data_IF_380297561622
#
_entry.id   IF_380297561622
#
_cell.length_a   1.000
_cell.length_b   1.000
_cell.length_c   1.000
_cell.angle_alpha   90.00
_cell.angle_beta   90.00
_cell.angle_gamma   90.00
#
_symmetry.space_group_name_H-M   'P 1'
#
loop_
_entity.id
_entity.type
_entity.pdbx_description
1 polymer ?
#
# COMPACT_ATOMS: atom_id res chain seq x y z
N UNK A 1 13.60 23.34 -6.06
CA UNK A 1 14.56 22.63 -5.08
C UNK A 1 14.66 22.98 -3.42
N UNK A 2 15.57 24.14 -3.58
CA UNK A 2 15.67 24.70 -2.41
C UNK A 2 14.70 25.11 -1.89
N UNK A 3 13.78 25.26 -2.00
CA UNK A 3 12.53 26.55 -2.29
C UNK A 3 11.43 25.28 -1.19
N UNK A 4 11.38 23.96 -2.32
CA UNK A 4 10.83 23.27 -2.20
C UNK A 4 11.36 22.29 -0.73
N UNK A 5 12.56 22.71 -0.65
CA UNK A 5 13.20 21.72 0.20
C UNK A 5 12.85 22.44 2.05
N UNK A 6 13.15 24.17 1.96
CA UNK A 6 12.45 24.64 2.95
C UNK A 6 11.49 24.48 3.40
N UNK A 7 10.43 24.70 2.40
CA UNK A 7 8.82 24.15 2.90
C UNK A 7 8.82 22.66 3.20
N UNK A 8 9.35 21.86 2.97
CA UNK A 8 9.31 20.82 3.34
C UNK A 8 9.78 20.83 4.86
N UNK A 9 11.11 21.11 5.17
CA UNK A 9 11.07 21.28 6.51
C UNK A 9 11.10 21.91 7.32
N UNK A 10 10.06 23.27 6.97
CA UNK A 10 9.11 24.06 7.75
C UNK A 10 7.65 23.09 8.07
N UNK A 11 7.26 22.57 7.51
CA UNK A 11 5.82 21.44 7.33
C UNK A 11 5.14 22.55 6.33
N UNK A 12 5.85 23.15 5.72
CA UNK A 12 4.55 24.04 4.85
C UNK A 12 4.04 23.58 3.69
N UNK A 13 2.97 24.07 2.83
CA UNK A 13 2.68 23.21 1.55
C UNK A 13 3.97 23.63 0.65
N UNK A 14 4.20 22.56 -0.04
CA UNK A 14 5.07 22.07 -1.32
C UNK A 14 4.43 23.10 -2.43
N UNK A 15 4.76 24.12 -3.12
CA UNK A 15 4.44 24.95 -4.28
C UNK A 15 4.91 24.76 -5.66
N UNK A 16 6.41 23.84 -5.71
CA UNK A 16 6.77 23.67 -6.95
C UNK A 16 5.75 22.31 -7.25
N UNK A 17 5.16 22.72 -8.59
CA UNK A 17 4.42 21.62 -9.47
C UNK A 17 5.05 20.33 -9.41
N UNK A 18 6.24 20.14 -9.27
CA UNK A 18 7.17 18.59 -9.80
C UNK A 18 6.94 18.05 -8.19
N UNK A 19 6.97 18.64 -6.93
CA UNK A 19 7.15 17.96 -5.31
C UNK A 19 5.81 18.08 -5.36
N UNK A 20 4.56 18.90 -5.76
CA UNK A 20 4.00 19.04 -5.04
C UNK A 20 2.42 17.56 -4.87
N UNK A 21 2.24 17.47 -3.51
CA UNK A 21 1.23 16.46 -3.64
C UNK A 21 -0.23 16.83 -3.38
N UNK A 22 -1.23 16.95 -4.58
CA UNK A 22 -2.58 17.44 -4.82
C UNK A 22 -2.88 17.30 -3.77
N UNK A 23 -3.37 18.04 -2.59
CA UNK A 23 -4.03 18.16 -1.51
C UNK A 23 -3.31 17.60 -0.54
N UNK A 24 -2.27 17.74 -0.30
CA UNK A 24 -1.05 17.82 0.43
C UNK A 24 -0.89 15.87 1.04
N UNK A 25 -1.74 15.12 0.42
CA UNK A 25 -1.79 13.87 1.56
C UNK A 25 -0.65 12.97 0.02
N UNK A 26 0.07 11.69 0.97
CA UNK A 26 0.62 10.87 0.86
C UNK A 26 -0.27 9.99 -0.70
N UNK A 27 -0.06 9.16 -1.52
CA UNK A 27 -0.61 8.43 -2.85
C UNK A 27 -0.38 7.35 -2.18
N UNK A 28 0.18 6.63 -1.32
CA UNK A 28 0.81 5.53 -0.59
C UNK A 28 0.22 5.63 0.65
N UNK A 29 0.20 3.77 0.93
CA UNK A 29 -0.36 3.73 2.52
C UNK A 29 0.78 4.24 3.62
N UNK A 30 0.07 4.87 4.92
CA UNK A 30 0.57 5.65 5.99
C UNK A 30 0.63 4.29 7.04
N UNK A 31 1.58 4.27 7.80
CA UNK A 31 1.44 3.32 9.27
C UNK A 31 1.73 4.06 10.31
N UNK A 32 0.93 3.96 11.08
CA UNK A 32 1.68 4.75 13.00
C UNK A 32 3.14 3.92 13.14
N UNK A 33 2.98 2.60 13.61
CA UNK A 33 3.91 1.96 14.32
C UNK A 33 4.22 0.75 13.00
N UNK A 34 5.11 0.35 12.75
CA UNK A 34 5.70 -0.98 11.81
C UNK A 34 6.52 -1.91 12.44
N UNK A 35 6.50 -2.90 12.41
CA UNK A 35 7.67 -3.98 13.31
C UNK A 35 7.24 -5.10 12.19
N UNK A 36 8.24 -5.49 11.62
CA UNK A 36 8.26 -6.26 10.83
C UNK A 36 9.83 -7.44 10.90
N UNK A 37 9.66 -8.40 10.19
CA UNK A 37 10.43 -9.62 10.19
C UNK A 37 11.34 -9.25 9.47
N UNK A 38 12.90 -9.69 9.82
CA UNK A 38 14.24 -9.14 9.19
C UNK A 38 13.95 -8.83 7.68
N UNK A 39 14.38 -7.81 6.83
CA UNK A 39 13.71 -7.36 5.20
C UNK A 39 13.10 -5.91 5.55
N UNK A 40 12.79 -5.83 4.22
CA UNK A 40 12.07 -4.74 3.55
C UNK A 40 10.06 -5.05 3.74
N UNK A 41 9.56 -4.10 4.25
CA UNK A 41 7.99 -4.19 4.41
C UNK A 41 6.83 -3.72 3.46
N UNK A 42 7.15 -3.83 1.53
CA UNK A 42 7.01 -3.79 0.51
C UNK A 42 5.97 -4.27 -0.35
N UNK A 43 6.22 -5.69 0.32
CA UNK A 43 4.99 -6.77 -0.16
C UNK A 43 4.13 -6.49 0.24
N UNK A 44 3.07 -7.92 0.37
CA UNK A 44 1.89 -8.41 0.59
C UNK A 44 2.44 -8.45 1.54
N UNK A 45 0.86 -9.15 2.92
CA UNK A 45 1.39 -9.01 3.94
C UNK A 45 1.80 -10.26 4.24
N UNK A 46 3.20 -10.58 5.07
CA UNK A 46 3.53 -11.88 5.07
C UNK A 46 3.25 -13.00 5.41
N UNK A 47 2.80 -14.53 4.84
CA UNK A 47 2.28 -15.50 5.16
C UNK A 47 3.01 -16.56 5.57
N UNK A 48 3.87 -16.51 5.82
CA UNK A 48 4.46 -18.31 5.93
C UNK A 48 5.89 -17.31 7.31
N UNK A 49 6.74 -18.04 7.80
CA UNK A 49 7.82 -17.65 8.91
C UNK A 49 9.05 -17.69 8.15
N UNK A 50 9.28 -17.70 7.05
CA UNK A 50 10.60 -17.95 5.86
C UNK A 50 11.54 -16.81 5.89
N UNK A 51 10.99 -15.66 6.51
CA UNK A 51 12.10 -14.28 6.36
C UNK A 51 12.51 -14.32 7.84
N UNK A 52 11.76 -15.22 8.53
CA UNK A 52 11.99 -15.08 10.17
C UNK A 52 11.64 -14.50 11.19
N UNK A 53 11.73 -14.25 12.58
CA UNK A 53 10.84 -13.28 13.06
C UNK A 53 11.00 -12.16 14.04
N UNK A 54 10.73 -11.49 14.76
CA UNK A 54 10.96 -10.73 15.60
C UNK A 54 10.22 -11.27 17.01
N UNK A 55 11.37 -10.55 17.85
CA UNK A 55 10.60 -11.43 19.62
C UNK A 55 11.12 -10.46 20.08
N UNK A 56 10.17 -10.55 21.79
CA UNK A 56 9.95 -9.85 22.55
C UNK A 56 9.66 -8.10 22.52
N UNK A 57 8.66 -7.83 21.64
CA UNK A 57 8.69 -6.75 20.90
C UNK A 57 7.32 -6.03 22.16
N UNK A 58 7.38 -4.56 22.50
CA UNK A 58 6.87 -3.88 23.58
C UNK A 58 6.31 -2.65 22.78
N UNK A 59 5.19 -2.58 22.56
CA UNK A 59 4.46 -1.32 22.41
C UNK A 59 3.04 -0.78 23.70
N UNK A 60 4.09 0.44 24.50
CA UNK A 60 2.76 0.57 25.74
C UNK A 60 3.12 2.25 25.93
N UNK A 61 2.14 2.74 26.31
CA UNK A 61 1.70 4.09 26.82
C UNK A 61 1.73 4.97 25.15
N UNK A 62 1.17 4.78 23.73
CA UNK A 62 1.32 5.40 22.83
C UNK A 62 -0.40 5.64 22.67
N UNK A 63 0.50 7.08 21.59
CA UNK A 63 -1.46 7.79 20.74
C UNK A 63 -0.44 7.51 19.48
N UNK A 64 -1.75 7.14 18.80
CA UNK A 64 -1.32 7.16 17.15
C UNK A 64 -2.71 7.46 16.75
N UNK A 65 -2.23 8.78 16.43
CA UNK A 65 -3.96 9.57 15.66
C UNK A 65 -3.45 10.44 14.44
N UNK A 66 -4.64 10.72 13.77
CA UNK A 66 -4.34 11.46 12.64
C UNK A 66 -3.41 10.53 11.34
N UNK A 67 -3.46 9.75 11.31
CA UNK A 67 -2.80 9.28 10.15
C UNK A 67 -4.00 9.76 8.91
N UNK A 68 -3.57 9.90 7.83
CA UNK A 68 -4.04 10.97 6.40
C UNK A 68 -3.36 10.24 5.08
N UNK A 69 -3.86 9.34 4.48
CA UNK A 69 -3.56 9.47 3.36
C UNK A 69 -4.59 9.56 2.10
N UNK A 70 -4.09 9.48 0.91
CA UNK A 70 -4.85 9.45 -0.08
C UNK A 70 -4.50 8.54 -1.21
N UNK A 71 -4.34 7.60 -0.71
CA UNK A 71 -3.59 6.18 -1.28
C UNK A 71 -4.68 6.24 -2.77
N UNK A 72 -3.61 6.06 -4.22
CA UNK A 72 -4.57 6.30 -5.19
C UNK A 72 -3.56 4.85 -6.14
N UNK A 73 -4.42 4.21 -7.09
CA UNK A 73 -3.83 3.19 -7.25
C UNK A 73 -3.29 3.12 -8.66
N UNK A 74 -1.84 3.36 -8.98
CA UNK A 74 -1.29 3.52 -10.05
C UNK A 74 -1.71 1.83 -11.26
N UNK A 75 -1.98 1.97 -12.51
CA UNK A 75 -2.26 0.72 -13.18
C UNK A 75 -0.94 0.71 -13.91
N UNK A 76 0.22 -0.07 -13.45
CA UNK A 76 0.82 -0.87 -14.29
C UNK A 76 0.72 -1.48 -15.26
N UNK A 77 2.10 -1.49 -16.47
CA UNK A 77 1.88 -2.66 -17.69
C UNK A 77 2.56 -3.54 -17.14
N UNK A 78 2.54 -4.46 -17.98
CA UNK A 78 3.93 -5.86 -17.92
C UNK A 78 3.95 -5.76 -19.23
N UNK A 79 5.11 -6.17 -19.33
CA UNK A 79 5.97 -6.86 -21.07
C UNK A 79 4.79 -8.11 -21.67
N UNK A 80 4.89 -9.47 -20.65
CA UNK A 80 4.29 -10.54 -20.96
C UNK A 80 2.92 -10.97 -20.50
N UNK A 81 1.95 -11.67 -21.19
CA UNK A 81 1.26 -12.50 -20.27
C UNK A 81 1.73 -14.36 -20.27
N UNK A 82 0.76 -14.82 -19.81
CA UNK A 82 1.29 -14.66 -18.24
C UNK A 82 2.55 -15.90 -17.54
N UNK A 83 3.02 -14.85 -16.97
CA UNK A 83 4.19 -15.56 -16.12
C UNK A 83 3.66 -16.14 -14.70
N UNK A 84 3.78 -17.60 -14.70
CA UNK A 84 3.26 -18.23 -13.13
C UNK A 84 4.45 -17.60 -12.10
N UNK A 85 5.24 -17.27 -12.20
CA UNK A 85 6.59 -16.86 -11.24
C UNK A 85 6.50 -15.52 -10.91
N UNK A 86 5.60 -14.94 -10.09
CA UNK A 86 5.13 -13.43 -10.23
C UNK A 86 5.94 -13.19 -8.76
N UNK A 87 7.44 -12.77 -8.85
CA UNK A 87 7.71 -12.38 -7.73
C UNK A 87 8.46 -10.70 -7.62
N UNK A 88 8.87 -10.43 -6.26
CA UNK A 88 9.10 -8.84 -6.25
C UNK A 88 10.67 -8.21 -6.82
N UNK A 89 10.58 -7.56 -7.53
CA UNK A 89 11.83 -7.21 -8.31
C UNK A 89 11.74 -7.61 -9.67
N UNK A 90 10.22 -7.92 -10.28
CA UNK A 90 9.99 -8.24 -11.54
C UNK A 90 10.36 -7.10 -12.55
N UNK A 91 11.33 -7.13 -13.56
CA UNK A 91 11.71 -6.34 -14.70
C UNK A 91 10.40 -5.87 -15.50
N UNK A 92 9.77 -6.29 -15.22
CA UNK A 92 8.10 -6.65 -15.99
C UNK A 92 7.37 -5.75 -15.65
N UNK A 93 7.43 -4.71 -15.02
CA UNK A 93 6.14 -3.73 -15.02
C UNK A 93 7.23 -2.62 -15.56
N UNK A 94 6.24 -1.54 -16.43
CA UNK A 94 6.93 -0.41 -16.82
C UNK A 94 7.52 0.51 -16.29
N UNK A 95 8.99 0.85 -16.01
CA UNK A 95 9.11 1.58 -14.85
C UNK A 95 10.42 2.96 -15.36
N UNK A 96 10.63 3.65 -14.83
CA UNK A 96 11.91 5.00 -15.16
C UNK A 96 13.25 4.41 -14.50
N UNK A 97 14.05 5.29 -14.49
CA UNK A 97 15.40 4.73 -13.58
C UNK A 97 15.54 4.65 -12.11
N UNK A 98 14.36 5.42 -11.16
CA UNK A 98 13.81 5.74 -10.11
C UNK A 98 13.15 4.25 -9.57
N UNK A 99 12.72 3.50 -10.29
CA UNK A 99 11.55 2.31 -10.25
C UNK A 99 9.76 2.90 -9.98
N UNK A 100 10.12 4.67 -10.08
CA UNK A 100 8.70 5.12 -10.27
C UNK A 100 8.14 4.26 -11.42
N UNK A 101 6.53 3.81 -11.55
CA UNK A 101 6.05 3.12 -12.64
C UNK A 101 5.69 3.88 -13.60
N UNK A 102 5.63 3.93 -14.93
CA UNK A 102 5.19 4.88 -15.87
C UNK A 102 3.82 4.53 -15.93
N UNK A 103 3.08 6.40 -15.78
CA UNK A 103 1.87 6.58 -15.92
C UNK A 103 1.35 6.60 -17.26
N UNK A 104 0.71 6.03 -18.18
CA UNK A 104 0.10 5.76 -19.00
C UNK A 104 -1.03 6.38 -19.17
N UNK A 105 -1.62 6.78 -17.72
CA UNK A 105 -2.75 7.68 -18.12
C UNK A 105 -2.54 8.88 -18.12
N UNK A 106 -1.58 9.34 -18.41
CA UNK A 106 -0.97 10.55 -18.29
C UNK A 106 -0.30 10.45 -19.49
N UNK A 107 0.29 9.92 -20.59
CA UNK A 107 0.81 9.58 -21.48
C UNK A 107 0.23 9.01 -22.99
N UNK A 108 -0.98 8.73 -22.70
CA UNK A 108 -1.95 8.27 -23.64
C UNK A 108 -3.48 9.29 -23.84
N UNK A 109 -3.22 9.37 -25.32
CA UNK A 109 -4.27 10.59 -25.56
C UNK A 109 -5.44 9.61 -25.79
N UNK A 110 -7.18 9.65 -25.67
CA UNK A 110 -8.37 9.07 -25.42
C UNK A 110 -8.06 8.27 -26.74
N UNK A 111 -7.70 8.56 -27.80
CA UNK A 111 -7.38 7.08 -29.14
C UNK A 111 -6.41 5.98 -29.02
N UNK A 112 -5.66 5.89 -27.74
CA UNK A 112 -4.59 5.38 -27.35
C UNK A 112 -3.11 5.58 -28.05
N UNK A 113 -2.65 6.66 -28.63
CA UNK A 113 -1.72 7.23 -29.30
C UNK A 113 -0.90 7.80 -28.20
N UNK A 114 0.47 7.81 -28.25
CA UNK A 114 1.43 8.32 -26.86
C UNK A 114 1.12 10.28 -27.47
N UNK A 115 0.77 10.53 -25.86
CA UNK A 115 0.74 12.17 -25.45
C UNK A 115 2.46 12.40 -24.84
N UNK A 116 2.97 13.76 -25.60
CA UNK A 116 4.33 13.73 -25.19
C UNK A 116 4.19 14.48 -23.94
N UNK A 117 5.02 13.99 -22.98
CA UNK A 117 5.32 14.51 -21.55
C UNK A 117 7.13 14.65 -21.55
N UNK A 118 7.46 16.05 -20.66
CA UNK A 118 9.32 16.12 -21.06
C UNK A 118 9.42 15.07 -20.11
N UNK A 119 8.87 14.60 -18.79
CA UNK A 119 8.99 14.02 -17.81
C UNK A 119 9.95 12.43 -18.68
N UNK A 120 8.25 11.73 -19.07
CA UNK A 120 8.74 10.35 -19.72
C UNK A 120 9.71 10.79 -21.31
N UNK A 121 9.27 11.60 -22.15
CA UNK A 121 10.08 11.82 -22.80
C UNK A 121 11.79 11.50 -22.41
N UNK A 122 11.86 12.41 -21.42
CA UNK A 122 13.47 12.24 -20.66
C UNK A 122 13.68 11.09 -20.13
N UNK A 123 12.64 10.31 -20.07
CA UNK A 123 12.77 8.62 -19.54
C UNK A 123 13.03 7.62 -20.49
N UNK A 124 12.53 7.99 -21.60
CA UNK A 124 12.69 7.46 -22.98
C UNK A 124 14.30 7.60 -23.62
N UNK A 125 14.51 8.82 -23.62
CA UNK A 125 16.00 9.09 -24.07
C UNK A 125 17.15 8.47 -22.99
N UNK A 126 16.69 8.56 -21.70
CA UNK A 126 17.62 7.85 -20.92
C UNK A 126 17.85 6.77 -20.78
N UNK A 127 16.52 6.12 -21.02
CA UNK A 127 16.64 4.56 -21.85
C UNK A 127 17.37 3.92 -23.23
N UNK A 128 16.93 4.92 -24.01
CA UNK A 128 17.61 4.44 -25.24
C UNK A 128 18.85 4.92 -25.26
N UNK A 129 19.69 5.85 -24.87
CA UNK A 129 21.18 6.26 -24.95
C UNK A 129 21.72 5.67 -23.46
N UNK A 130 21.12 5.34 -22.44
CA UNK A 130 22.08 4.89 -21.59
C UNK A 130 21.34 3.11 -20.93
N UNK A 131 20.39 2.96 -21.28
CA UNK A 131 20.12 1.43 -21.28
C UNK A 131 19.60 1.07 -19.50
N UNK A 132 19.07 2.76 -18.87
CA UNK A 132 18.96 2.94 -17.66
C UNK A 132 17.37 2.96 -17.99
N UNK A 133 16.98 2.69 -16.51
CA UNK A 133 15.26 2.04 -16.36
C UNK A 133 14.86 0.95 -16.75
N UNK A 134 13.06 0.06 -16.65
CA UNK A 134 12.87 -1.06 -17.13
C UNK A 134 11.28 -0.04 -18.33
N UNK A 135 12.14 0.16 -19.17
CA UNK A 135 10.98 0.42 -20.22
C UNK A 135 11.54 -0.87 -21.37
N UNK A 136 10.41 -1.34 -22.18
CA UNK A 136 10.37 -2.15 -23.02
C UNK A 136 10.22 -1.37 -24.40
N UNK A 137 11.19 -2.33 -25.37
CA UNK A 137 10.83 -2.00 -26.57
C UNK A 137 9.83 -1.68 -27.55
N UNK A 138 8.69 -2.31 -27.07
CA UNK A 138 7.23 -2.27 -27.67
C UNK A 138 6.35 -1.00 -27.15
N UNK A 139 7.22 -0.23 -25.87
CA UNK A 139 6.30 0.88 -25.58
C UNK A 139 7.23 1.54 -26.23
N UNK A 140 8.57 1.55 -26.55
CA UNK A 140 8.91 2.75 -27.15
C UNK A 140 8.51 3.11 -28.74
N UNK A 141 8.20 1.62 -29.38
CA UNK A 141 8.09 1.19 -30.34
C UNK A 141 6.06 1.88 -30.74
N UNK A 142 5.50 2.00 -29.61
CA UNK A 142 4.24 2.36 -29.52
C UNK A 142 4.19 4.42 -29.50
N UNK A 143 5.30 4.57 -28.37
CA UNK A 143 5.44 5.87 -28.46
C UNK A 143 5.56 7.02 -29.53
N UNK A 144 6.74 5.95 -29.94
CA UNK A 144 7.64 6.75 -31.00
C UNK A 144 7.29 6.97 -32.50
N UNK A 145 6.61 5.48 -32.74
CA UNK A 145 6.46 5.25 -33.62
C UNK A 145 4.87 4.75 -33.91
N UNK A 146 4.14 5.05 -33.16
CA UNK A 146 2.37 4.73 -33.71
C UNK A 146 2.20 3.25 -33.75
N UNK A 147 3.14 2.45 -32.96
CA UNK A 147 2.59 0.65 -32.82
C UNK A 147 1.83 0.76 -32.17
N UNK A 148 0.97 -0.49 -32.13
CA UNK A 148 -0.50 -0.63 -31.37
C UNK A 148 -0.03 -0.71 -29.69
N UNK A 149 -0.83 -0.14 -28.75
CA UNK A 149 -0.84 -0.64 -26.99
C UNK A 149 -1.38 -1.67 -26.63
N UNK A 150 -1.88 -2.48 -27.28
CA UNK A 150 -3.21 -3.35 -26.96
C UNK A 150 -2.36 -4.83 -26.69
N UNK A 151 -0.91 -4.84 -27.06
CA UNK A 151 0.06 -5.75 -26.28
C UNK A 151 0.54 -5.94 -24.97
N UNK A 152 -0.11 -5.03 -24.37
CA UNK A 152 0.54 -4.65 -22.99
C UNK A 152 -0.46 -5.44 -22.26
N UNK A 153 0.12 -6.03 -20.60
CA UNK A 153 -1.02 -6.51 -19.55
C UNK A 153 -0.99 -5.23 -18.45
N UNK A 154 -2.68 -5.28 -18.14
CA UNK A 154 -2.60 -4.29 -17.05
C UNK A 154 -2.46 -4.88 -15.73
N UNK A 155 -1.56 -4.37 -14.88
CA UNK A 155 -1.06 -4.63 -13.63
C UNK A 155 -1.72 -3.65 -12.44
N UNK A 156 -2.81 -4.14 -11.37
CA UNK A 156 -3.31 -3.76 -10.83
C UNK A 156 -2.62 -3.52 -9.38
N UNK A 157 -3.52 -2.56 -8.31
CA UNK A 157 -3.01 -2.83 -7.02
C UNK A 157 -2.09 -2.50 -6.38
N UNK A 158 -0.90 -1.84 -7.20
CA UNK A 158 0.31 -1.45 -6.97
C UNK A 158 -0.32 0.34 -6.67
N UNK A 159 1.08 1.26 -6.02
CA UNK A 159 0.97 2.20 -6.07
C UNK A 159 1.79 2.73 -7.16
N UNK A 160 2.66 3.91 -7.02
CA UNK A 160 3.46 4.96 -7.85
C UNK A 160 4.69 4.37 -8.19
N UNK A 161 5.13 3.12 -6.95
CA UNK A 161 6.43 2.44 -6.96
C UNK A 161 6.29 1.02 -7.12
N UNK A 162 4.75 0.88 -7.34
CA UNK A 162 4.71 -0.88 -8.05
C UNK A 162 4.42 -1.48 -6.74
N UNK A 163 4.44 -0.85 -5.48
CA UNK A 163 4.26 -1.85 -3.81
C UNK A 163 2.86 -2.19 -4.16
N UNK A 164 2.49 -3.10 -3.32
CA UNK A 164 1.68 -3.67 -2.78
C UNK A 164 0.76 -2.91 -1.52
N UNK A 165 -0.47 -2.42 -1.99
CA UNK A 165 -0.66 -1.48 -0.88
C UNK A 165 -1.55 -2.11 -0.04
N UNK A 166 -1.37 -2.05 1.34
CA UNK A 166 -1.89 -2.47 2.01
C UNK A 166 -2.80 -1.37 3.20
N UNK A 167 -2.79 -0.12 2.42
CA UNK A 167 -4.14 0.92 3.47
C UNK A 167 -3.52 1.58 4.31
N UNK A 168 -4.15 2.49 5.29
CA UNK A 168 -3.38 3.15 6.72
C UNK A 168 -3.74 2.15 8.00
N UNK A 169 -2.63 1.96 8.25
CA UNK A 169 -2.45 1.05 9.56
C UNK A 169 -2.09 1.97 11.01
N UNK A 170 -3.21 1.53 12.06
CA UNK A 170 -2.65 2.06 13.09
C UNK A 170 -1.30 1.02 13.30
N UNK A 171 -1.29 0.08 13.80
CA UNK A 171 -0.20 -1.01 14.57
C UNK A 171 0.25 -1.79 12.54
N UNK A 172 1.20 -2.11 12.56
CA UNK A 172 1.57 -3.32 11.84
C UNK A 172 2.49 -4.16 12.35
N UNK A 173 2.30 -5.35 12.77
CA UNK A 173 2.88 -5.93 13.06
C UNK A 173 3.12 -7.46 12.09
N UNK A 174 4.05 -7.53 11.72
CA UNK A 174 4.31 -8.29 10.75
C UNK A 174 5.53 -10.02 11.00
N UNK A 175 5.42 -10.81 11.36
CA UNK A 175 6.59 -11.81 11.81
C UNK A 175 6.82 -11.83 13.26
N UNK A 176 5.87 -11.47 14.08
CA UNK A 176 6.23 -11.02 15.13
C UNK A 176 6.12 -12.43 16.16
N UNK A 177 6.85 -12.43 17.45
CA UNK A 177 6.28 -13.38 18.45
C UNK A 177 6.62 -13.23 19.71
N UNK A 178 6.06 -13.44 20.61
CA UNK A 178 6.40 -13.01 21.98
C UNK A 178 6.14 -11.24 22.01
N UNK A 179 4.86 -10.81 21.88
CA UNK A 179 5.06 -9.48 21.88
C UNK A 179 3.61 -9.06 22.72
N UNK A 180 4.04 -7.69 23.58
CA UNK A 180 2.97 -6.71 24.03
C UNK A 180 2.64 -5.51 22.97
N UNK A 181 1.03 -5.34 23.40
CA UNK A 181 0.60 -4.41 23.14
C UNK A 181 -0.29 -3.49 24.24
N UNK A 182 0.39 -2.96 25.27
CA UNK A 182 -0.50 -2.29 25.83
C UNK A 182 -0.63 -0.71 26.57
N UNK A 183 -1.68 -0.14 27.04
CA UNK A 183 -2.30 1.02 27.00
C UNK A 183 -2.09 2.10 26.42
N UNK A 184 -2.87 1.39 25.08
CA UNK A 184 -2.58 2.32 23.04
C UNK A 184 -3.97 2.43 22.86
N UNK A 185 -3.75 4.14 22.32
CA UNK A 185 -4.74 4.37 21.63
C UNK A 185 -4.48 4.92 20.04
N UNK A 186 -5.28 4.86 19.46
CA UNK A 186 -5.28 4.29 17.90
C UNK A 186 -6.68 5.18 17.34
N UNK A 187 -6.23 6.45 16.80
CA UNK A 187 -7.59 7.54 16.32
C UNK A 187 -7.54 8.43 15.27
N UNK A 188 -8.32 8.54 14.18
CA UNK A 188 -8.55 9.31 13.46
C UNK A 188 -7.67 8.78 12.30
N UNK A 189 -8.02 7.50 11.94
CA UNK A 189 -6.85 6.84 10.77
C UNK A 189 -7.82 6.87 9.28
N UNK A 190 -7.32 8.31 8.85
CA UNK A 190 -8.26 8.07 7.47
C UNK A 190 -7.66 7.92 6.23
N UNK A 191 -8.56 6.99 5.40
CA UNK A 191 -8.08 6.86 3.75
C UNK A 191 -9.20 7.29 2.71
N UNK A 192 -8.56 8.58 2.24
CA UNK A 192 -9.21 8.99 1.32
C UNK A 192 -9.15 8.23 -0.33
N UNK A 193 -8.90 7.21 -0.45
CA UNK A 193 -8.33 6.86 -1.24
C UNK A 193 -9.70 6.12 -2.18
N UNK A 194 -9.76 6.44 -3.96
CA UNK A 194 -10.77 5.79 -3.89
C UNK A 194 -10.54 4.15 -4.25
N UNK A 195 -12.10 3.29 -4.24
CA UNK A 195 -11.83 2.14 -4.34
C UNK A 195 -11.17 1.87 -6.28
N UNK A 196 -10.43 0.87 -6.09
CA UNK A 196 -10.15 0.60 -7.64
C UNK A 196 -11.02 0.48 -8.22
N UNK A 197 -11.15 1.39 -9.32
CA UNK A 197 -12.47 1.56 -10.50
C UNK A 197 -12.32 0.78 -11.83
N UNK A 198 -10.89 -0.01 -11.78
CA UNK A 198 -10.42 -0.62 -13.08
C UNK A 198 -11.06 -2.05 -13.35
N UNK A 199 -12.12 -2.23 -14.05
CA UNK A 199 -12.13 -3.46 -14.40
C UNK A 199 -11.60 -3.42 -16.22
N UNK A 200 -10.10 -3.99 -16.11
CA UNK A 200 -9.59 -3.85 -17.28
C UNK A 200 -9.75 -5.06 -17.60
N UNK A 201 -10.51 -5.28 -18.74
CA UNK A 201 -10.34 -6.92 -19.49
C UNK A 201 -8.46 -7.51 -19.33
N UNK A 202 -8.52 -9.09 -18.94
CA UNK A 202 -6.87 -9.20 -18.99
C UNK A 202 -6.24 -8.70 -17.73
N UNK A 203 -7.31 -8.25 -17.16
CA UNK A 203 -5.78 -7.50 -15.73
C UNK A 203 -5.16 -8.41 -14.88
N UNK A 204 -4.16 -8.42 -14.50
CA UNK A 204 -3.51 -9.02 -13.67
C UNK A 204 -3.92 -8.32 -11.95
N UNK A 205 -3.76 -8.98 -11.18
CA UNK A 205 -3.47 -8.35 -10.07
C UNK A 205 -2.22 -8.27 -9.41
N UNK A 206 -1.11 -7.46 -8.73
CA UNK A 206 0.23 -7.09 -8.22
C UNK A 206 0.60 -9.00 -7.88
N UNK A 207 1.23 -9.52 -8.26
CA UNK A 207 1.36 -11.40 -7.77
C UNK A 207 1.71 -11.14 -6.09
N UNK A 208 3.02 -10.06 -5.66
CA UNK A 208 3.21 -9.85 -4.07
C UNK A 208 1.42 -9.65 -3.40
N UNK A 209 0.30 -9.51 -3.73
CA UNK A 209 -0.85 -9.18 -3.39
C UNK A 209 -1.54 -10.88 -2.77
N UNK A 210 -1.06 -11.02 -1.87
CA UNK A 210 -1.96 -12.42 -1.32
C UNK A 210 -3.69 -11.70 -0.60
N UNK A 211 -4.32 -11.52 -1.61
CA UNK A 211 -5.42 -11.16 -1.23
C UNK A 211 -5.80 -11.01 -2.53
N UNK A 212 -7.33 -11.22 -2.47
CA UNK A 212 -8.09 -11.33 -3.79
C UNK A 212 -9.01 -9.81 -4.18
N UNK A 213 -8.14 -8.88 -3.34
CA UNK A 213 -8.92 -7.66 -3.78
C UNK A 213 -7.78 -6.79 -3.27
N UNK A 214 -8.08 -5.23 -4.18
CA UNK A 214 -7.94 -4.09 -3.94
C UNK A 214 -7.65 -3.72 -2.34
N UNK A 215 -6.40 -3.37 -1.98
CA UNK A 215 -6.40 -3.05 0.16
C UNK A 215 -6.21 -1.51 0.09
N UNK A 216 -5.55 -1.13 -0.97
CA UNK A 216 -4.98 0.69 -0.86
C UNK A 216 -5.89 1.11 -0.26
N UNK A 217 -7.65 1.10 -0.14
CA UNK A 217 -8.24 2.38 0.58
C UNK A 217 -8.58 1.90 1.79
N UNK A 218 -8.26 0.85 2.19
CA UNK A 218 -8.77 0.50 3.75
C UNK A 218 -8.07 1.40 4.63
N UNK A 219 -8.72 1.28 5.56
CA UNK A 219 -8.12 1.44 7.26
C UNK A 219 -8.52 0.59 8.49
N UNK A 220 -7.15 0.40 9.15
CA UNK A 220 -7.08 -0.93 9.71
C UNK A 220 -6.27 -0.07 11.11
N UNK A 221 -7.10 -0.07 12.33
CA UNK A 221 -6.62 -0.22 13.70
C UNK A 221 -5.41 -0.83 14.11
N UNK A 222 -5.14 -2.15 14.01
CA UNK A 222 -3.74 -2.94 13.79
C UNK A 222 -4.29 -3.90 13.23
N UNK A 223 -3.10 -4.80 12.68
CA UNK A 223 -3.05 -5.62 11.19
C UNK A 223 -2.07 -6.45 12.29
N UNK A 224 -2.57 -7.61 12.30
CA UNK A 224 -1.50 -8.81 12.80
C UNK A 224 -1.15 -10.22 11.64
N UNK A 225 -0.21 -9.80 10.61
CA UNK A 225 0.49 -10.76 9.72
C UNK A 225 1.43 -11.77 10.20
N UNK A 226 1.35 -13.02 10.64
CA UNK A 226 2.31 -14.42 10.81
C UNK A 226 2.66 -13.60 12.39
N UNK A 227 1.45 -13.37 13.26
CA UNK A 227 1.98 -13.21 14.35
C UNK A 227 1.82 -14.45 15.52
N UNK A 228 2.61 -14.86 16.62
CA UNK A 228 2.40 -15.54 17.54
C UNK A 228 2.93 -15.18 19.18
N UNK A 229 1.97 -15.79 20.03
CA UNK A 229 2.24 -15.37 21.58
C UNK A 229 2.19 -13.88 21.97
N UNK A 230 0.72 -13.42 21.36
CA UNK A 230 0.71 -11.70 21.79
C UNK A 230 0.18 -11.54 22.63
N UNK A 231 0.19 -10.52 23.88
CA UNK A 231 -0.82 -9.80 24.54
C UNK A 231 -1.40 -8.60 23.98
N UNK A 232 -2.25 -8.36 23.76
CA UNK A 232 -2.77 -6.93 23.56
C UNK A 232 -3.78 -6.39 24.49
N UNK A 233 -3.65 -5.14 24.83
CA UNK A 233 -4.32 -5.02 26.47
C UNK A 233 -4.75 -3.78 26.57
N UNK A 234 -5.99 -3.40 26.71
CA UNK A 234 -6.05 -1.64 26.90
C UNK A 234 -6.15 -0.68 26.00
N UNK A 235 -6.32 -1.89 24.42
CA UNK A 235 -6.28 -0.73 23.72
C UNK A 235 -7.32 -0.25 22.81
N UNK A 236 -7.30 1.40 22.58
CA UNK A 236 -8.58 1.69 22.05
C UNK A 236 -8.18 1.73 20.86
N UNK A 237 -9.43 1.78 19.76
CA UNK A 237 -9.52 2.53 18.85
C UNK A 237 -10.44 2.84 18.05
N UNK A 238 -10.61 3.92 17.56
CA UNK A 238 -11.66 4.77 17.48
C UNK A 238 -11.30 5.31 15.84
N UNK A 239 -12.65 5.92 15.16
CA UNK A 239 -12.05 6.97 14.29
C UNK A 239 -11.93 6.68 12.92
N UNK A 240 -11.82 5.47 12.64
CA UNK A 240 -11.35 4.42 11.32
C UNK A 240 -12.48 5.21 10.37
N UNK A 241 -11.42 6.21 9.12
CA UNK A 241 -11.98 6.64 7.90
C UNK A 241 -12.06 5.67 6.86
N UNK A 242 -12.70 5.38 5.99
CA UNK A 242 -12.18 4.83 4.76
C UNK A 242 -13.88 4.53 3.49
N UNK A 243 -13.53 4.28 2.26
CA UNK A 243 -14.48 3.26 1.42
C UNK A 243 -14.72 2.62 1.69
N UNK A 244 -13.96 1.40 1.99
CA UNK A 244 -13.98 0.57 2.45
C UNK A 244 -15.00 -0.05 4.14
N UNK A 245 -15.49 -0.93 4.55
CA UNK A 245 -15.69 -1.41 5.65
C UNK A 245 -13.96 -1.20 6.81
N UNK A 246 -13.81 -0.29 7.55
CA UNK A 246 -12.64 -0.10 8.26
C UNK A 246 -12.59 -1.55 9.38
N UNK A 247 -11.63 -1.79 9.78
CA UNK A 247 -11.08 -3.26 10.37
C UNK A 247 -10.35 -2.78 11.68
N UNK A 248 -11.07 -3.17 13.01
CA UNK A 248 -10.28 -2.86 14.32
C UNK A 248 -9.14 -3.40 14.77
N UNK A 249 -9.30 -4.80 14.59
CA UNK A 249 -7.80 -5.54 14.93
C UNK A 249 -8.03 -6.64 13.74
N UNK A 250 -6.78 -6.90 12.56
CA UNK A 250 -7.23 -7.99 11.28
C UNK A 250 -5.97 -9.26 11.76
N UNK A 251 -6.41 -10.15 11.49
CA UNK A 251 -5.56 -11.21 11.56
C UNK A 251 -5.06 -11.53 9.57
N UNK A 252 -3.60 -12.29 9.60
CA UNK A 252 -2.62 -12.81 8.27
C UNK A 252 -2.18 -13.77 8.74
N UNK A 253 -1.91 -14.70 7.57
CA UNK A 253 -0.73 -16.08 7.79
C UNK A 253 -1.39 -16.43 8.57
N UNK A 254 0.11 -17.59 9.28
CA UNK A 254 -0.40 -18.34 10.20
C UNK A 254 0.01 -17.44 11.87
N UNK A 255 -0.73 -16.61 11.95
CA UNK A 255 -1.15 -15.85 13.22
C UNK A 255 -1.96 -17.03 14.28
N UNK A 256 -1.43 -16.89 15.38
CA UNK A 256 -2.16 -17.55 16.31
C UNK A 256 -1.76 -17.15 17.95
N UNK A 257 -2.20 -17.41 18.71
CA UNK A 257 -2.11 -17.46 20.39
C UNK A 257 -1.52 -16.08 20.59
N UNK A 258 -2.70 -15.53 20.38
CA UNK A 258 -2.95 -13.59 20.78
C UNK A 258 -4.19 -13.33 21.28
N UNK A 259 -4.09 -13.14 22.70
CA UNK A 259 -4.62 -12.70 23.74
C UNK A 259 -5.33 -11.50 23.48
N UNK A 260 -6.35 -11.00 23.46
CA UNK A 260 -7.06 -9.49 23.53
C UNK A 260 -7.49 -9.01 24.84
N UNK A 261 -7.51 -8.41 25.84
CA UNK A 261 -8.05 -8.28 26.82
C UNK A 261 -8.22 -6.55 26.95
N UNK A 262 -9.73 -6.16 27.31
CA UNK A 262 -10.28 -4.96 27.52
C UNK A 262 -10.26 -3.69 26.41
N UNK A 263 -10.28 -4.51 25.18
CA UNK A 263 -10.12 -3.50 23.76
C UNK A 263 -11.65 -2.41 24.10
N UNK A 264 -11.21 -1.46 23.15
CA UNK A 264 -12.40 -0.48 23.39
C UNK A 264 -12.18 -0.14 21.67
N UNK A 265 -13.16 -1.04 20.87
CA UNK A 265 -13.31 -0.19 19.07
C UNK A 265 -14.46 0.33 18.53
N UNK A 266 -14.58 0.85 18.37
CA UNK A 266 -15.83 2.09 18.31
C UNK A 266 -15.41 2.33 16.36
N UNK A 267 -15.98 2.08 15.75
CA UNK A 267 -15.68 2.25 13.91
C UNK A 267 -16.66 2.89 13.20
N UNK A 268 -16.33 3.86 12.16
CA UNK A 268 -17.35 4.59 11.57
C UNK A 268 -16.93 4.38 10.20
N UNK A 269 -18.67 4.37 9.32
CA UNK A 269 -18.16 4.14 8.29
C UNK A 269 -18.95 5.88 7.92
N UNK A 270 -18.68 7.03 7.16
CA UNK A 270 -18.73 7.70 7.10
C UNK A 270 -19.47 8.57 8.23
N UNK A 271 -20.84 9.60 8.06
CA UNK A 271 -21.40 9.47 9.48
C UNK A 271 -22.22 8.50 10.05
N UNK A 272 -22.30 7.28 9.79
CA UNK A 272 -22.66 6.31 10.46
C UNK A 272 -21.63 5.16 11.23
N UNK A 273 -22.46 4.63 12.51
CA UNK A 273 -21.37 4.01 13.46
C UNK A 273 -21.72 2.64 12.78
N UNK A 274 -20.86 1.46 12.04
CA UNK A 274 -21.60 0.44 11.81
C UNK A 274 -21.44 -0.59 13.17
N UNK A 275 -21.46 0.13 14.11
CA UNK A 275 -21.42 -0.66 15.16
C UNK A 275 -20.46 -0.53 16.38
N UNK A 276 -20.92 -0.91 17.77
CA UNK A 276 -19.80 -1.55 18.91
C UNK A 276 -19.40 -3.02 18.48
N UNK A 277 -18.19 -3.34 18.01
CA UNK A 277 -17.83 -4.59 17.71
C UNK A 277 -16.64 -5.21 17.35
N UNK A 278 -15.54 -5.94 17.23
CA UNK A 278 -14.66 -6.45 16.70
C UNK A 278 -15.22 -6.93 15.00
N UNK A 279 -14.21 -6.63 14.31
CA UNK A 279 -14.69 -7.51 12.77
C UNK A 279 -12.99 -8.05 12.67
N UNK A 280 -13.42 -8.71 13.53
CA UNK A 280 -11.96 -10.13 12.73
C UNK A 280 -12.06 -10.35 11.44
N UNK A 281 -11.25 -9.69 11.05
CA UNK A 281 -11.18 -10.95 9.31
C UNK A 281 -10.08 -11.68 9.81
N UNK A 282 -10.07 -12.70 9.22
CA UNK A 282 -8.84 -13.90 9.24
C UNK A 282 -9.55 -15.05 10.12
N UNK A 283 -8.06 -15.86 10.51
CA UNK A 283 -8.60 -17.14 11.34
C UNK A 283 -9.19 -16.53 12.63
N UNK A 284 -10.48 -17.17 13.07
CA UNK A 284 -11.41 -17.17 14.17
C UNK A 284 -10.48 -17.46 15.21
N UNK A 285 -9.64 -18.57 15.14
CA UNK A 285 -8.96 -18.98 16.41
C UNK A 285 -7.67 -18.96 16.50
N UNK A 286 -7.32 -17.63 15.66
CA UNK A 286 -5.92 -17.30 16.07
C UNK A 286 -6.09 -16.31 17.07
N UNK A 287 -7.40 -15.73 18.05
CA UNK A 287 -7.43 -14.87 18.71
C UNK A 287 -8.06 -15.44 19.94
N UNK A 288 -7.87 -14.78 21.07
CA UNK A 288 -8.70 -15.49 22.82
C UNK A 288 -9.04 -13.69 22.82
N UNK A 289 -10.39 -13.42 22.78
CA UNK A 289 -10.99 -12.29 23.53
C UNK A 289 -11.33 -12.83 25.04
N UNK A 290 -10.75 -11.60 25.83
CA UNK A 290 -11.23 -11.45 27.56
C UNK A 290 -11.93 -9.93 27.53
#
# INVERSE_FOLDING_TARGET
>A
MEATKTQVMAGEPVTDEMFALPGGLTDGAVVGIQIHSPGVAINGFQKDWERGSQTNIVIKNCHIQRLNAKSVEVVAYNKLNPDPALSYASKKVQSGIFGAVLRFERIMDADGTYKPDPLTDGLFAVWRHFGKGNIDDLVWQWAMKGADFHTLYPVLAGDSMHHVMKGNIGIFLSGCKIFTVDNVTIESILNQGAMSAVHLPNAQFHSGMNMPRYNGNMCRGMMLATCFGGLVKNVSIKDLYCMQPPIGIETFGPTGNVVVENPTILMHRGVALLGKGIVQQGDKKAMHWH
#
